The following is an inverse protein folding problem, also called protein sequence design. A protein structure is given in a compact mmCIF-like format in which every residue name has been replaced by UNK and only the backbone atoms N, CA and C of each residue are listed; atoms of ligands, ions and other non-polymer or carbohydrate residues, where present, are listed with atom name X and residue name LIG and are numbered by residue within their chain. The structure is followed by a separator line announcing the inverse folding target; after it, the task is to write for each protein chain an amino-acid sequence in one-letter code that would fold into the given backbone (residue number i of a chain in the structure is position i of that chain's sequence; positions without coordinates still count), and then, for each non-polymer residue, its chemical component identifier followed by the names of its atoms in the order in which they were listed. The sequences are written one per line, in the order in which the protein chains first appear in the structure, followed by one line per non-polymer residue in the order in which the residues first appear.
data_IF_216585503820
#
_entry.id   IF_216585503820
#
_cell.length_a   1.000
_cell.length_b   1.000
_cell.length_c   1.000
_cell.angle_alpha   90.00
_cell.angle_beta   90.00
_cell.angle_gamma   90.00
#
_symmetry.space_group_name_H-M   'P 1'
#
loop_
_entity.id
_entity.type
_entity.pdbx_description
1 polymer ?
#
# COMPACT_ATOMS: atom_id res chain seq x y z
N UNK A 1 -7.98 -20.34 -19.88
CA UNK A 1 -6.82 -19.59 -19.33
C UNK A 1 -7.29 -18.57 -20.55
N UNK A 2 -7.94 -17.81 -20.14
CA UNK A 2 -8.02 -16.49 -21.37
C UNK A 2 -7.60 -15.40 -20.75
N UNK A 3 -7.36 -14.51 -19.41
CA UNK A 3 -7.00 -13.65 -19.10
C UNK A 3 -5.77 -13.14 -18.47
N UNK A 4 -4.66 -13.78 -18.59
CA UNK A 4 -3.74 -13.84 -17.85
C UNK A 4 -3.00 -12.48 -18.90
N UNK A 5 -3.10 -12.23 -20.19
CA UNK A 5 -2.51 -11.01 -20.81
C UNK A 5 -3.07 -9.89 -20.76
N UNK A 6 -4.85 -9.75 -20.29
CA UNK A 6 -5.54 -8.43 -20.43
C UNK A 6 -4.86 -7.27 -19.51
N UNK A 7 -4.74 -6.47 -20.61
CA UNK A 7 -3.90 -4.98 -19.74
C UNK A 7 -5.17 -4.39 -18.80
N UNK A 8 -4.23 -3.84 -17.30
CA UNK A 8 -4.74 -2.96 -16.35
C UNK A 8 -4.73 -1.60 -17.02
N UNK A 9 -6.23 -1.29 -17.10
CA UNK A 9 -6.04 0.34 -17.48
C UNK A 9 -5.64 1.11 -16.88
N UNK A 10 -5.59 3.06 -16.78
CA UNK A 10 -4.93 3.40 -15.93
C UNK A 10 -5.27 3.75 -14.53
N UNK A 11 -6.74 3.47 -14.61
CA UNK A 11 -7.32 3.43 -12.93
C UNK A 11 -6.72 2.23 -12.06
N UNK A 12 -6.49 1.10 -12.76
CA UNK A 12 -6.26 0.09 -11.74
C UNK A 12 -4.51 -0.09 -12.00
N UNK A 13 -4.11 0.44 -12.22
CA UNK A 13 -2.05 0.39 -12.22
C UNK A 13 -1.62 1.79 -12.04
N UNK A 14 -1.08 2.00 -10.55
CA UNK A 14 -0.17 3.05 -10.38
C UNK A 14 1.13 3.16 -10.67
N UNK A 15 1.59 3.50 -12.07
CA UNK A 15 3.52 3.22 -12.00
C UNK A 15 4.49 3.60 -11.30
N UNK A 16 4.00 5.01 -10.53
CA UNK A 16 4.57 5.65 -9.52
C UNK A 16 5.65 6.42 -9.86
N UNK A 17 5.76 7.18 -11.32
CA UNK A 17 6.69 7.66 -12.26
C UNK A 17 7.75 6.55 -12.47
N UNK A 18 8.13 5.54 -12.51
CA UNK A 18 8.83 4.69 -12.49
C UNK A 18 8.88 3.98 -14.01
N UNK A 19 9.73 3.23 -15.15
CA UNK A 19 9.67 2.87 -15.91
C UNK A 19 9.33 1.52 -16.03
N UNK A 20 8.60 0.87 -16.78
CA UNK A 20 8.19 -0.79 -17.04
C UNK A 20 9.66 -0.91 -17.53
N UNK A 21 9.38 -2.29 -16.39
CA UNK A 21 10.64 -3.03 -15.95
C UNK A 21 10.93 -4.94 -15.96
N UNK A 22 11.59 -5.15 -17.21
CA UNK A 22 11.31 -6.41 -17.86
C UNK A 22 12.26 -7.43 -17.06
N UNK A 23 12.73 -6.46 -15.98
CA UNK A 23 13.69 -7.35 -14.89
C UNK A 23 12.90 -7.46 -13.70
N UNK A 24 11.83 -7.18 -13.55
CA UNK A 24 10.50 -7.15 -12.34
C UNK A 24 10.94 -8.55 -12.22
N UNK A 25 10.47 -9.23 -11.04
CA UNK A 25 10.01 -10.39 -10.16
C UNK A 25 8.42 -10.58 -10.48
N UNK A 26 7.92 -9.55 -11.04
CA UNK A 26 6.24 -9.85 -11.64
C UNK A 26 6.14 -9.92 -12.76
N UNK A 27 7.64 -9.78 -13.67
CA UNK A 27 7.25 -9.77 -15.13
C UNK A 27 7.55 -11.05 -15.59
N UNK A 28 6.43 -11.92 -16.48
CA UNK A 28 6.41 -13.19 -17.04
C UNK A 28 7.69 -13.49 -17.83
N UNK A 29 8.17 -14.79 -16.99
CA UNK A 29 9.14 -15.03 -18.70
C UNK A 29 7.99 -14.95 -20.47
N UNK A 30 9.14 -15.33 -21.24
CA UNK A 30 9.26 -15.08 -22.47
C UNK A 30 8.01 -16.28 -23.54
N UNK A 31 8.22 -17.36 -22.17
CA UNK A 31 7.11 -18.65 -23.07
C UNK A 31 5.69 -18.62 -22.39
N UNK A 32 5.65 -17.99 -20.98
CA UNK A 32 4.23 -17.91 -19.79
C UNK A 32 3.15 -18.42 -20.43
N UNK A 33 2.53 -18.84 -20.38
CA UNK A 33 1.47 -19.62 -20.72
C UNK A 33 1.24 -20.33 -22.40
N UNK A 34 2.47 -20.10 -22.63
CA UNK A 34 2.28 -20.60 -24.65
C UNK A 34 1.92 -22.26 -24.54
N UNK A 35 1.46 -22.60 -25.74
CA UNK A 35 0.92 -23.97 -25.91
C UNK A 35 2.27 -24.25 -26.71
N UNK A 36 2.88 -24.37 -26.84
CA UNK A 36 4.00 -24.73 -27.23
C UNK A 36 5.43 -23.67 -27.39
N UNK A 37 6.61 -24.34 -25.59
CA UNK A 37 7.17 -23.61 -25.44
C UNK A 37 8.70 -23.39 -26.25
N UNK A 38 8.50 -23.75 -27.37
CA UNK A 38 9.22 -23.63 -28.26
C UNK A 38 8.42 -22.09 -28.99
N UNK A 39 7.47 -21.08 -28.77
CA UNK A 39 7.15 -20.21 -29.00
C UNK A 39 6.44 -19.32 -28.24
N UNK A 40 7.29 -18.46 -27.95
CA UNK A 40 7.64 -17.09 -27.36
C UNK A 40 6.21 -16.36 -27.37
N UNK A 41 5.37 -16.23 -26.14
CA UNK A 41 4.14 -15.82 -25.86
C UNK A 41 4.23 -14.18 -25.99
N UNK A 42 5.41 -13.51 -24.89
CA UNK A 42 6.01 -11.99 -24.75
C UNK A 42 7.26 -11.62 -25.49
N UNK A 43 7.18 -10.79 -26.16
CA UNK A 43 8.54 -10.27 -26.53
C UNK A 43 8.65 -9.05 -26.29
N UNK A 44 10.12 -8.85 -25.94
CA UNK A 44 11.20 -7.29 -25.40
C UNK A 44 11.10 -6.61 -26.82
N UNK A 45 10.46 -5.33 -27.23
CA UNK A 45 10.46 -4.36 -28.08
C UNK A 45 12.38 -4.20 -28.26
N UNK A 46 12.84 -3.98 -27.20
CA UNK A 46 14.31 -3.47 -26.72
C UNK A 46 14.90 -4.95 -26.79
N UNK A 47 14.69 -5.86 -26.79
CA UNK A 47 15.24 -7.35 -26.41
C UNK A 47 15.76 -7.48 -25.44
N UNK A 48 15.68 -7.10 -24.37
CA UNK A 48 15.96 -7.11 -22.93
C UNK A 48 14.83 -8.67 -22.58
N UNK A 49 15.66 -9.06 -21.64
CA UNK A 49 15.66 -9.83 -20.72
C UNK A 49 14.37 -10.37 -20.18
N UNK A 50 13.80 -11.39 -19.85
CA UNK A 50 12.54 -11.51 -19.19
C UNK A 50 12.28 -12.38 -18.37
N UNK A 51 11.25 -12.46 -17.48
CA UNK A 51 11.36 -13.54 -16.45
C UNK A 51 12.42 -13.63 -15.52
N UNK A 52 12.52 -12.65 -14.64
CA UNK A 52 13.26 -12.44 -13.50
C UNK A 52 12.74 -13.31 -12.07
N UNK A 53 13.72 -14.56 -11.98
CA UNK A 53 13.41 -15.40 -10.83
C UNK A 53 14.28 -15.34 -9.81
N UNK A 54 14.98 -14.32 -9.55
CA UNK A 54 16.66 -14.58 -8.97
C UNK A 54 15.90 -13.52 -7.55
N UNK A 55 15.19 -13.06 -7.67
CA UNK A 55 14.80 -11.88 -6.39
C UNK A 55 14.19 -10.30 -7.24
N UNK A 56 13.67 -9.28 -6.29
CA UNK A 56 13.58 -8.11 -6.85
C UNK A 56 14.42 -7.41 -7.57
N UNK A 57 13.90 -6.40 -8.77
CA UNK A 57 14.49 -5.62 -9.15
C UNK A 57 15.09 -4.57 -8.41
N UNK A 58 15.95 -3.36 -8.74
CA UNK A 58 16.12 -2.32 -7.96
C UNK A 58 14.92 -1.58 -8.27
N UNK A 59 13.72 -1.38 -9.71
CA UNK A 59 12.70 -0.94 -9.42
C UNK A 59 11.65 -1.57 -8.64
N UNK A 60 11.27 -2.79 -8.04
CA UNK A 60 10.77 -3.42 -7.35
C UNK A 60 10.74 -2.82 -6.30
N UNK A 61 12.21 -2.71 -5.74
CA UNK A 61 12.49 -2.46 -4.60
C UNK A 61 11.85 -1.04 -4.07
N UNK A 62 12.48 0.30 -5.24
CA UNK A 62 12.02 1.41 -5.63
C UNK A 62 10.43 1.30 -5.55
N UNK A 63 9.68 0.50 -6.00
CA UNK A 63 7.85 0.54 -6.44
C UNK A 63 7.64 0.54 -4.53
N UNK A 64 8.37 -0.61 -4.01
CA UNK A 64 7.60 -0.99 -2.74
C UNK A 64 7.92 -0.21 -1.64
N UNK A 65 9.02 0.67 -2.09
CA UNK A 65 9.30 1.71 -0.74
C UNK A 65 8.69 3.09 -0.73
N UNK A 66 8.58 3.34 -2.07
CA UNK A 66 7.26 4.44 -2.43
C UNK A 66 5.88 3.98 -2.23
N UNK A 67 5.29 2.99 -2.20
CA UNK A 67 4.07 2.32 -2.02
C UNK A 67 4.07 2.45 -0.30
N UNK A 68 4.97 1.90 0.26
CA UNK A 68 4.94 1.38 1.99
C UNK A 68 5.58 2.83 2.61
N UNK A 69 5.98 3.67 1.57
CA UNK A 69 6.86 4.76 2.72
C UNK A 69 8.08 4.62 3.44
N UNK A 70 8.90 3.01 3.13
CA UNK A 70 9.88 3.05 3.58
C UNK A 70 11.17 3.80 3.82
N UNK A 71 11.96 4.00 4.74
CA UNK A 71 12.82 4.92 4.33
C UNK A 71 12.39 6.97 4.99
N UNK A 72 11.11 7.25 5.39
CA UNK A 72 10.64 8.29 6.04
C UNK A 72 11.21 8.20 7.58
N UNK A 73 12.10 7.15 8.02
CA UNK A 73 12.92 7.71 9.34
C UNK A 73 13.85 8.84 9.13
N UNK A 74 13.56 10.08 9.92
CA UNK A 74 14.52 11.33 9.35
C UNK A 74 16.24 10.72 10.39
N UNK A 75 16.75 10.02 9.13
CA UNK A 75 17.95 9.19 9.84
C UNK A 75 18.83 10.48 9.87
N UNK A 76 19.09 11.00 11.30
CA UNK A 76 19.93 12.29 11.71
C UNK A 76 21.26 11.48 11.69
N UNK A 77 22.02 12.25 10.58
CA UNK A 77 23.13 11.43 9.67
C UNK A 77 24.41 11.58 11.26
N UNK A 78 24.68 10.21 11.67
CA UNK A 78 25.79 10.11 12.24
C UNK A 78 26.52 9.14 10.99
N UNK A 79 27.27 9.68 10.16
CA UNK A 79 28.18 9.36 9.39
C UNK A 79 29.07 8.33 10.23
N UNK A 80 28.83 7.10 10.48
CA UNK A 80 30.13 6.03 10.43
C UNK A 80 30.85 5.88 9.04
N UNK A 81 31.49 6.25 8.49
CA UNK A 81 32.80 6.67 8.03
C UNK A 81 33.40 4.86 7.88
N UNK A 82 32.99 3.89 7.28
CA UNK A 82 33.66 2.91 7.38
C UNK A 82 33.89 2.81 6.14
N UNK A 83 35.64 2.70 6.11
CA UNK A 83 36.68 2.49 5.22
C UNK A 83 36.01 1.52 3.71
N UNK A 84 36.60 1.94 3.06
CA UNK A 84 36.37 0.48 1.74
C UNK A 84 37.49 -0.38 1.78
N UNK A 85 37.39 -1.45 2.39
CA UNK A 85 37.98 -2.50 2.64
C UNK A 85 37.93 -3.67 0.78
N UNK A 86 38.85 -3.02 0.42
CA UNK A 86 39.20 -4.10 -0.70
C UNK A 86 38.91 -5.87 -0.29
N UNK A 87 38.11 -6.27 -1.25
CA UNK A 87 37.97 -7.79 -0.82
C UNK A 87 38.25 -8.36 -2.19
N UNK A 88 39.27 -9.14 -2.38
CA UNK A 88 39.69 -9.74 -4.02
C UNK A 88 38.59 -11.14 -4.06
N UNK A 89 38.19 -10.78 -5.04
CA UNK A 89 37.58 -11.93 -5.52
C UNK A 89 38.55 -13.73 -5.26
N UNK A 90 38.24 -14.86 -4.69
CA UNK A 90 38.55 -16.10 -5.03
C UNK A 90 37.00 -16.74 -5.66
N UNK A 91 37.40 -17.34 -7.32
CA UNK A 91 37.12 -18.29 -8.15
C UNK A 91 37.63 -19.38 -7.75
N UNK A 92 36.68 -20.52 -7.08
CA UNK A 92 36.73 -21.49 -7.04
C UNK A 92 35.35 -22.30 -7.76
N UNK A 93 35.70 -22.93 -8.56
CA UNK A 93 34.82 -23.54 -9.41
C UNK A 93 34.73 -25.24 -8.42
N UNK A 94 33.68 -25.97 -8.51
CA UNK A 94 33.66 -27.11 -7.73
C UNK A 94 32.20 -27.39 -8.51
N UNK A 95 32.06 -28.77 -9.88
CA UNK A 95 31.14 -29.36 -10.40
C UNK A 95 30.56 -30.48 -9.65
N UNK A 96 29.63 -30.95 -10.16
CA UNK A 96 28.76 -32.93 -9.97
C UNK A 96 28.35 -32.12 -8.72
N UNK A 97 26.77 -33.42 -8.27
CA UNK A 97 25.91 -34.09 -9.98
C UNK A 97 24.48 -33.88 -8.75
N UNK A 98 23.45 -34.09 -9.23
CA UNK A 98 21.65 -34.72 -9.17
C UNK A 98 21.55 -35.11 -7.94
N UNK A 99 20.55 -35.06 -7.19
CA UNK A 99 19.61 -35.62 -6.45
C UNK A 99 18.46 -34.83 -6.33
N UNK A 100 17.24 -35.14 -6.51
CA UNK A 100 15.68 -35.14 -7.00
C UNK A 100 15.30 -36.20 -5.29
N UNK A 101 14.84 -35.15 -4.81
CA UNK A 101 13.56 -35.72 -3.77
C UNK A 101 12.48 -34.81 -3.27
N UNK A 102 11.26 -35.44 -3.87
CA UNK A 102 9.68 -35.00 -4.24
C UNK A 102 9.59 -35.07 -2.48
N UNK A 103 8.72 -33.82 -2.27
CA UNK A 103 7.70 -33.82 -1.54
C UNK A 103 6.12 -33.33 -1.51
N UNK A 104 5.15 -33.41 -1.64
CA UNK A 104 3.84 -33.43 -1.96
C UNK A 104 3.46 -32.30 -0.97
N UNK A 105 2.11 -32.01 -0.64
CA UNK A 105 1.08 -31.48 0.13
C UNK A 105 1.20 -29.93 0.64
N UNK A 106 -0.09 -29.05 0.55
CA UNK A 106 -1.04 -29.41 0.09
C UNK A 106 -1.91 -28.00 -0.42
N UNK A 107 -2.90 -28.17 -1.48
CA UNK A 107 -4.21 -27.37 -1.74
C UNK A 107 -4.50 -26.37 -0.64
N UNK A 108 -4.87 -25.04 -0.70
CA UNK A 108 -6.11 -24.67 -0.07
C UNK A 108 -6.03 -22.60 -1.12
N UNK A 109 -7.41 -22.36 -1.46
CA UNK A 109 -7.41 -21.60 -2.17
C UNK A 109 -9.23 -21.58 -1.22
N UNK A 110 -9.88 -20.31 -1.65
CA UNK A 110 -10.03 -19.10 -1.76
C UNK A 110 -10.63 -18.05 -0.60
N UNK A 111 -11.21 -16.64 -0.89
CA UNK A 111 -11.72 -16.39 -1.63
C UNK A 111 -11.51 -15.07 -2.01
N UNK A 112 -12.31 -14.72 -3.22
CA UNK A 112 -12.59 -13.32 -3.94
C UNK A 112 -12.70 -11.78 -3.15
N UNK A 113 -12.31 -11.13 -3.13
CA UNK A 113 -12.95 -9.86 -2.88
C UNK A 113 -12.73 -8.67 -3.73
N UNK A 114 -13.50 -8.03 -4.30
CA UNK A 114 -13.93 -6.77 -5.58
C UNK A 114 -13.52 -5.54 -4.43
N UNK A 115 -13.05 -4.97 -4.62
CA UNK A 115 -13.21 -3.03 -4.40
C UNK A 115 -12.23 -2.39 -5.40
N UNK A 116 -12.40 -2.25 -6.48
CA UNK A 116 -12.68 -0.29 -7.14
C UNK A 116 -11.69 0.21 -6.04
N UNK A 117 -10.73 0.52 -6.85
CA UNK A 117 -9.80 2.06 -6.71
C UNK A 117 -10.64 3.02 -7.38
N UNK A 118 -10.87 4.60 -6.93
CA UNK A 118 -9.66 5.24 -6.07
C UNK A 118 -10.22 6.30 -6.01
N UNK A 119 -10.55 7.80 -4.80
CA UNK A 119 -10.45 8.71 -4.95
C UNK A 119 -9.76 9.11 -3.14
N UNK A 120 -8.14 9.58 -3.37
CA UNK A 120 -7.91 10.25 -1.77
C UNK A 120 -7.79 10.90 -1.50
N UNK A 121 -9.10 10.92 -0.34
CA UNK A 121 -8.88 11.97 0.97
C UNK A 121 -9.88 13.20 0.70
N UNK A 122 -11.08 13.12 0.90
CA UNK A 122 -12.08 14.20 1.26
C UNK A 122 -11.11 14.68 2.47
N UNK A 123 -11.17 16.05 2.93
CA UNK A 123 -11.41 16.35 4.53
C UNK A 123 -12.63 15.88 5.49
N UNK A 124 -12.77 14.56 4.98
CA UNK A 124 -14.08 14.20 5.73
C UNK A 124 -13.70 12.99 6.43
N UNK A 125 -13.72 12.66 7.89
CA UNK A 125 -13.57 11.64 8.91
C UNK A 125 -14.71 10.81 8.64
N UNK A 126 -13.86 9.97 7.56
CA UNK A 126 -14.72 8.73 7.51
C UNK A 126 -13.65 7.47 7.22
N UNK A 127 -13.88 6.15 7.54
CA UNK A 127 -13.34 5.22 7.08
C UNK A 127 -13.70 4.64 5.21
N UNK A 128 -12.26 5.11 4.68
CA UNK A 128 -12.09 5.19 3.01
C UNK A 128 -12.27 3.57 2.78
N UNK A 129 -11.49 2.97 3.54
CA UNK A 129 -11.34 1.21 3.08
C UNK A 129 -12.75 0.24 4.01
N UNK A 130 -12.72 -0.78 3.41
CA UNK A 130 -13.50 -2.14 4.30
C UNK A 130 -13.02 -2.23 4.87
N UNK A 131 -13.17 -3.26 6.08
CA UNK A 131 -12.61 -3.85 7.08
C UNK A 131 -11.78 -3.30 8.02
N UNK A 132 -11.83 -1.89 8.27
CA UNK A 132 -11.31 -1.23 9.05
C UNK A 132 -11.40 -1.74 10.06
N UNK A 133 -12.76 -2.33 10.75
CA UNK A 133 -13.04 -2.67 12.34
C UNK A 133 -12.16 -4.42 12.29
N UNK A 134 -11.95 -4.82 11.64
CA UNK A 134 -11.64 -5.84 11.71
C UNK A 134 -9.75 -5.55 12.17
N UNK A 135 -9.28 -4.73 11.16
CA UNK A 135 -7.65 -4.27 10.76
C UNK A 135 -7.78 -3.80 12.25
N UNK A 136 -8.43 -2.90 12.92
CA UNK A 136 -8.39 -1.67 13.98
C UNK A 136 -8.43 -2.83 15.37
N UNK A 137 -9.05 -3.90 14.90
CA UNK A 137 -9.20 -5.15 16.13
C UNK A 137 -7.93 -6.29 16.19
N UNK A 138 -7.32 -6.00 15.05
CA UNK A 138 -5.99 -7.20 14.82
C UNK A 138 -4.85 -5.79 15.30
N UNK A 139 -5.07 -4.55 15.64
CA UNK A 139 -4.00 -3.91 15.85
C UNK A 139 -3.32 -3.16 15.14
N UNK A 140 -4.22 -2.84 14.11
CA UNK A 140 -3.47 -2.09 12.90
C UNK A 140 -3.43 -0.94 12.84
N UNK A 141 -3.90 0.15 13.92
CA UNK A 141 -4.19 1.29 14.27
C UNK A 141 -2.72 1.97 14.95
N UNK A 142 -2.06 0.50 15.43
CA UNK A 142 -0.49 1.36 16.20
C UNK A 142 0.54 0.53 15.00
N UNK A 143 0.43 -0.42 14.46
CA UNK A 143 1.19 -1.13 13.70
C UNK A 143 1.21 -1.08 12.34
N UNK A 144 0.41 -0.28 11.86
CA UNK A 144 0.56 0.35 10.01
C UNK A 144 -0.66 1.56 10.12
N UNK A 145 -0.12 2.48 11.02
CA UNK A 145 -0.33 4.02 11.40
C UNK A 145 -0.55 4.78 9.65
N UNK A 146 0.54 4.39 8.97
CA UNK A 146 0.30 5.24 7.76
C UNK A 146 -1.20 4.77 6.54
N UNK A 147 -1.14 3.57 6.84
CA UNK A 147 -2.27 2.75 6.16
C UNK A 147 -3.90 3.05 6.69
N UNK A 148 -3.58 3.02 8.50
CA UNK A 148 -4.95 3.37 8.84
C UNK A 148 -5.61 5.09 8.53
N UNK A 149 -4.03 5.52 9.25
CA UNK A 149 -4.21 7.30 8.91
C UNK A 149 -4.66 7.91 7.13
N UNK A 150 -4.72 6.84 6.04
CA UNK A 150 -4.90 7.59 4.91
C UNK A 150 -6.45 6.87 4.70
N UNK A 151 -6.70 5.11 5.21
CA UNK A 151 -8.03 4.26 4.98
C UNK A 151 -9.01 4.49 6.11
N UNK A 152 -8.37 4.05 7.76
CA UNK A 152 -9.74 3.84 8.34
C UNK A 152 -9.06 5.07 9.68
N UNK A 153 -8.78 5.98 9.08
CA UNK A 153 -9.09 7.24 10.26
C UNK A 153 -9.80 6.92 11.25
N UNK A 154 -11.51 6.80 11.08
CA UNK A 154 -12.15 6.85 11.78
C UNK A 154 -12.61 5.86 13.14
N UNK A 155 -12.31 4.76 12.29
CA UNK A 155 -11.93 3.17 13.02
C UNK A 155 -11.48 3.67 14.49
N UNK A 156 -9.61 3.99 13.65
CA UNK A 156 -8.76 3.97 14.28
C UNK A 156 -8.63 5.18 15.04
N UNK A 157 -9.47 6.38 15.54
CA UNK A 157 -10.06 7.20 16.09
C UNK A 157 -8.50 8.39 15.31
N UNK A 158 -8.07 8.75 14.41
CA UNK A 158 -6.89 9.37 13.90
C UNK A 158 -8.12 10.63 13.47
N UNK A 159 -9.39 10.84 13.65
CA UNK A 159 -9.26 12.44 13.14
C UNK A 159 -9.42 13.23 14.01
N UNK A 160 -8.95 14.25 13.02
CA UNK A 160 -8.50 15.74 14.21
C UNK A 160 -9.57 16.44 13.66
N UNK A 161 -9.89 17.49 14.22
CA UNK A 161 -10.63 19.14 14.63
C UNK A 161 -10.86 19.50 12.96
N UNK A 162 -9.65 19.42 12.47
CA UNK A 162 -9.33 19.64 10.81
C UNK A 162 -9.59 18.51 9.95
N UNK A 163 -10.05 17.20 10.33
CA UNK A 163 -10.52 16.53 9.11
C UNK A 163 -11.92 16.23 9.10
N UNK A 164 -12.71 16.17 9.90
CA UNK A 164 -14.13 16.53 9.84
C UNK A 164 -14.08 18.48 9.69
N UNK A 165 -14.99 18.88 8.83
CA UNK A 165 -15.15 20.26 8.98
C UNK A 165 -15.93 20.42 10.11
N UNK A 166 -14.99 20.13 11.75
CA UNK A 166 -15.61 20.22 12.64
C UNK A 166 -15.58 22.00 13.22
N UNK A 167 -16.45 22.48 12.96
CA UNK A 167 -16.42 24.06 13.01
C UNK A 167 -17.76 24.30 13.44
N UNK A 168 -17.67 25.56 14.02
CA UNK A 168 -18.69 26.10 14.23
C UNK A 168 -19.17 27.22 13.04
N UNK A 169 -20.61 26.71 12.76
CA UNK A 169 -21.30 27.06 11.28
C UNK A 169 -22.10 28.64 11.92
N UNK A 170 -21.90 29.34 12.90
CA UNK A 170 -22.66 30.06 13.56
C UNK A 170 -21.61 31.06 14.23
N UNK A 171 -21.44 31.97 14.53
CA UNK A 171 -20.83 32.97 15.56
C UNK A 171 -21.48 32.88 16.95
N UNK A 172 -22.76 32.35 16.87
CA UNK A 172 -23.26 32.29 18.05
C UNK A 172 -23.37 30.95 18.82
N UNK A 173 -22.03 29.86 18.60
CA UNK A 173 -22.03 28.92 19.01
C UNK A 173 -21.57 28.62 20.47
N UNK A 174 -20.32 29.41 20.80
CA UNK A 174 -19.23 29.45 21.99
C UNK A 174 -20.69 30.11 22.83
N UNK A 175 -21.82 31.22 22.45
CA UNK A 175 -22.04 31.74 24.12
C UNK A 175 -23.58 30.72 24.05
N UNK A 176 -24.21 29.72 23.49
CA UNK A 176 -25.22 28.83 23.52
C UNK A 176 -24.44 27.64 24.44
N UNK A 177 -23.67 27.79 23.72
CA UNK A 177 -22.43 26.08 24.76
C UNK A 177 -22.29 26.79 25.46
N UNK A 178 -21.75 27.44 26.03
CA UNK A 178 -21.62 28.36 27.70
C UNK A 178 -22.86 28.66 28.74
N UNK A 179 -24.26 28.55 27.74
CA UNK A 179 -25.41 28.34 28.58
C UNK A 179 -25.81 27.14 28.59
N UNK A 180 -25.09 25.97 28.52
CA UNK A 180 -25.58 24.96 28.48
C UNK A 180 -26.31 24.26 26.89
N UNK A 181 -26.70 24.77 26.12
CA UNK A 181 -27.82 24.16 24.95
C UNK A 181 -27.31 23.41 24.03
N UNK A 182 -25.98 23.00 24.21
CA UNK A 182 -25.36 21.89 23.34
C UNK A 182 -26.45 20.42 22.96
N UNK A 183 -27.56 20.05 24.09
CA UNK A 183 -28.03 19.12 23.46
C UNK A 183 -29.44 19.17 22.71
N UNK A 184 -29.63 20.50 22.18
CA UNK A 184 -30.21 20.96 21.09
C UNK A 184 -29.56 20.36 19.64
N UNK A 185 -30.61 19.77 18.99
CA UNK A 185 -30.10 19.61 17.38
C UNK A 185 -29.82 20.60 16.75
N UNK A 186 -29.97 21.60 17.02
CA UNK A 186 -29.27 22.60 16.01
C UNK A 186 -27.60 23.04 16.60
N UNK A 187 -27.69 22.46 17.73
CA UNK A 187 -26.45 23.00 18.42
C UNK A 187 -25.46 22.01 17.70
N UNK A 188 -25.76 20.38 18.14
CA UNK A 188 -25.04 19.36 17.74
C UNK A 188 -24.81 19.78 16.03
N UNK A 189 -25.88 19.77 15.36
CA UNK A 189 -25.56 20.40 13.62
C UNK A 189 -24.27 21.59 13.66
N UNK A 190 -24.61 22.62 14.05
CA UNK A 190 -24.02 23.51 13.70
C UNK A 190 -23.32 24.18 14.73
N UNK A 191 -22.91 23.99 16.01
CA UNK A 191 -21.70 23.79 16.88
C UNK A 191 -21.25 23.14 17.14
N UNK A 192 -20.78 22.34 16.26
CA UNK A 192 -19.80 21.30 16.40
C UNK A 192 -18.72 21.25 17.12
N UNK A 193 -17.99 22.23 17.05
CA UNK A 193 -16.67 22.72 17.97
C UNK A 193 -17.35 23.17 19.12
N UNK A 194 -18.18 24.41 19.58
CA UNK A 194 -18.70 24.66 20.89
C UNK A 194 -18.53 23.74 21.81
N UNK A 195 -19.42 22.46 20.96
CA UNK A 195 -20.25 21.58 21.62
C UNK A 195 -19.51 19.92 21.69
N UNK A 196 -18.49 20.35 21.48
CA UNK A 196 -17.74 18.75 20.82
C UNK A 196 -18.58 17.72 20.48
N UNK A 197 -18.91 18.14 19.65
CA UNK A 197 -19.97 17.30 18.73
C UNK A 197 -18.85 16.21 17.26
N UNK A 198 -17.76 16.73 17.72
CA UNK A 198 -17.17 16.45 15.95
C UNK A 198 -16.98 15.23 15.59
N UNK A 199 -17.40 14.32 16.34
CA UNK A 199 -17.38 13.01 15.99
C UNK A 199 -18.48 11.82 16.66
N UNK A 200 -19.85 12.76 16.97
CA UNK A 200 -20.32 11.77 17.58
C UNK A 200 -21.36 11.45 16.23
N UNK A 201 -22.00 9.85 16.22
CA UNK A 201 -22.38 9.19 15.54
C UNK A 201 -23.43 9.60 14.94
#
# INVERSE_FOLDING_TARGET
MQRNFDKLGPNEIELLGTRYDTGSVMHYDQFAFAKDRKIPTIYSKTGSTLGNTQGFSQNDVVKLNIMYRCGSEEVTTTVRTTTPTTQTTTTTARTTTAEATTTRGTTESPPTETTTSKEPIGPECVDAMGGCDVWAGDGFCNHSVDLMTAFCRKTCGLCTDTDARCVDNTPICVQFANMGQCNQEFMVANCQKSCNACNKP
#
